data_IF_822876039110
#
_entry.id   IF_822876039110
#
_cell.length_a   1.000
_cell.length_b   1.000
_cell.length_c   1.000
_cell.angle_alpha   90.00
_cell.angle_beta   90.00
_cell.angle_gamma   90.00
#
_symmetry.space_group_name_H-M   'P 1'
#
loop_
_entity.id
_entity.type
_entity.pdbx_description
1 polymer ?
#
# COMPACT_ATOMS: atom_id res chain seq x y z
N UNK A 1 13.52 -5.19 31.33
CA UNK A 1 14.19 -5.33 30.17
C UNK A 1 12.76 -5.14 28.72
N UNK A 2 13.07 -3.40 28.90
CA UNK A 2 11.95 -3.34 27.33
C UNK A 2 12.06 -3.64 26.39
N UNK A 3 11.35 -4.62 25.41
CA UNK A 3 11.36 -5.16 24.53
C UNK A 3 10.23 -3.67 23.72
N UNK A 4 11.17 -2.54 23.10
CA UNK A 4 10.10 -1.97 22.23
C UNK A 4 9.94 -2.48 21.12
N UNK A 5 8.65 -3.07 20.91
CA UNK A 5 8.30 -3.54 19.48
C UNK A 5 7.56 -2.30 18.70
N UNK A 6 8.80 -1.37 17.87
CA UNK A 6 8.34 -0.81 17.55
C UNK A 6 7.36 -1.02 16.10
N UNK A 7 6.39 -1.17 15.90
CA UNK A 7 5.54 -1.44 15.17
C UNK A 7 5.96 -0.55 13.94
N UNK A 8 6.37 -0.87 12.37
CA UNK A 8 6.85 -0.28 11.99
C UNK A 8 6.00 -0.01 10.50
N UNK A 9 4.82 -0.62 10.61
CA UNK A 9 3.86 -0.21 9.74
C UNK A 9 2.48 -0.98 10.43
N UNK A 10 1.49 0.04 9.94
CA UNK A 10 -0.22 -0.43 10.48
C UNK A 10 -0.71 -0.40 9.09
N UNK A 11 -1.60 -1.90 9.33
CA UNK A 11 -2.77 -1.79 8.08
C UNK A 11 -3.76 -1.24 9.05
N UNK A 12 -4.76 -0.11 8.02
CA UNK A 12 -5.81 0.58 8.44
C UNK A 12 -6.83 -0.11 8.29
N UNK A 13 -8.21 -0.20 8.63
CA UNK A 13 -9.08 -0.48 7.47
C UNK A 13 -9.98 0.13 8.69
N UNK A 14 -11.13 1.01 7.75
CA UNK A 14 -11.84 2.08 8.12
C UNK A 14 -13.51 1.15 8.20
N UNK A 15 -14.47 1.35 9.31
CA UNK A 15 -15.91 0.90 9.04
C UNK A 15 -16.81 2.26 8.20
N UNK A 16 -17.75 1.58 6.94
CA UNK A 16 -17.91 2.40 6.45
C UNK A 16 -19.28 3.70 7.17
N UNK A 17 -19.14 3.48 8.18
CA UNK A 17 -19.95 5.01 8.73
C UNK A 17 -19.23 6.14 9.09
N UNK A 18 -17.95 5.75 8.69
CA UNK A 18 -16.36 7.25 8.67
C UNK A 18 -16.84 7.88 7.34
N UNK A 19 -17.18 9.50 7.59
CA UNK A 19 -16.69 10.13 6.16
C UNK A 19 -15.42 10.57 5.46
N UNK A 20 -15.16 10.66 4.86
CA UNK A 20 -13.98 10.64 4.40
C UNK A 20 -12.82 11.57 4.76
N UNK A 21 -14.11 12.92 5.62
CA UNK A 21 -13.13 14.02 6.23
C UNK A 21 -12.50 13.39 7.45
N UNK A 22 -12.88 12.19 8.19
CA UNK A 22 -12.78 11.99 9.58
C UNK A 22 -11.77 10.74 9.25
N UNK A 23 -11.71 10.02 8.15
CA UNK A 23 -10.96 8.91 7.69
C UNK A 23 -9.44 10.09 7.50
N UNK A 24 -9.34 10.87 6.86
CA UNK A 24 -7.89 11.88 6.33
C UNK A 24 -7.76 12.29 7.95
N UNK A 25 -8.72 12.80 9.00
CA UNK A 25 -8.00 13.38 10.10
C UNK A 25 -7.38 11.84 11.00
N UNK A 26 -8.10 11.08 10.59
CA UNK A 26 -7.17 10.07 11.38
C UNK A 26 -6.09 9.78 11.17
N UNK A 27 -6.06 9.79 9.75
CA UNK A 27 -4.88 9.11 8.96
C UNK A 27 -3.47 9.87 9.56
N UNK A 28 -3.92 11.15 9.57
CA UNK A 28 -3.02 12.79 9.95
C UNK A 28 -2.64 12.69 11.18
N UNK A 29 -3.69 12.73 12.18
CA UNK A 29 -3.53 12.37 13.65
C UNK A 29 -1.91 11.30 13.95
N UNK A 30 -2.80 10.03 13.13
CA UNK A 30 -1.59 8.83 13.41
C UNK A 30 0.15 9.16 13.32
N UNK A 31 -0.04 9.69 11.61
CA UNK A 31 1.29 10.45 11.20
C UNK A 31 1.94 11.07 11.98
N UNK A 32 0.90 11.99 13.09
CA UNK A 32 1.77 13.06 13.65
C UNK A 32 2.83 12.53 15.08
N UNK A 33 1.78 11.77 15.19
CA UNK A 33 2.28 10.85 16.36
C UNK A 33 3.46 9.54 16.22
N UNK A 34 3.25 9.15 15.44
CA UNK A 34 3.44 8.12 14.92
C UNK A 34 4.75 8.04 13.70
N UNK A 35 5.91 7.71 13.36
CA UNK A 35 6.80 7.17 12.33
C UNK A 35 6.70 6.11 11.94
N UNK A 36 5.32 5.84 11.62
CA UNK A 36 4.70 4.40 10.74
C UNK A 36 4.29 4.52 9.36
N UNK A 37 4.45 4.13 8.26
CA UNK A 37 3.95 3.26 7.38
C UNK A 37 2.46 2.84 7.84
N UNK A 38 1.75 3.74 6.80
CA UNK A 38 0.16 3.17 6.59
C UNK A 38 -0.05 2.65 5.85
N UNK A 39 -0.78 1.27 5.62
CA UNK A 39 -1.08 0.79 4.66
C UNK A 39 -3.12 0.69 4.84
N UNK A 40 -3.79 1.14 3.56
CA UNK A 40 -5.13 1.61 4.08
C UNK A 40 -5.72 -0.12 3.41
N UNK A 41 -6.01 -0.35 4.16
CA UNK A 41 -7.08 -2.10 3.55
C UNK A 41 -8.50 -1.44 3.13
N UNK A 42 -8.84 -1.84 2.14
CA UNK A 42 -10.31 -1.68 1.29
C UNK A 42 -10.81 -2.75 0.84
N UNK A 43 -12.09 -2.94 0.48
CA UNK A 43 -12.47 -3.40 -0.62
C UNK A 43 -11.91 -2.91 -1.90
N UNK A 44 -12.40 -3.41 -3.03
CA UNK A 44 -12.19 -2.78 -4.50
C UNK A 44 -13.14 -2.19 -4.85
N UNK A 45 -12.79 -0.63 -5.12
CA UNK A 45 -13.69 0.14 -5.10
C UNK A 45 -14.19 0.41 -6.86
N UNK A 46 -15.55 0.61 -7.21
CA UNK A 46 -16.08 0.71 -8.55
C UNK A 46 -15.74 2.26 -9.44
N UNK A 47 -14.81 3.19 -8.38
CA UNK A 47 -14.55 4.21 -9.23
C UNK A 47 -13.21 4.39 -8.80
N UNK A 48 -13.09 5.35 -9.52
CA UNK A 48 -11.20 5.78 -9.81
C UNK A 48 -11.31 6.47 -8.33
N UNK A 49 -12.43 7.80 -8.72
CA UNK A 49 -12.25 9.03 -7.60
C UNK A 49 -12.19 8.40 -5.99
N UNK A 50 -12.70 7.26 -5.90
CA UNK A 50 -12.34 6.51 -4.42
C UNK A 50 -10.88 6.47 -4.06
N UNK A 51 -10.05 6.11 -5.12
CA UNK A 51 -8.48 6.08 -5.45
C UNK A 51 -7.83 7.38 -4.61
N UNK A 52 -8.38 8.50 -5.51
CA UNK A 52 -7.92 9.57 -5.25
C UNK A 52 -8.25 10.11 -3.75
N UNK A 53 -9.26 9.66 -3.61
CA UNK A 53 -9.81 9.92 -2.24
C UNK A 53 -8.65 9.55 -1.22
N UNK A 54 -8.90 8.12 -1.34
CA UNK A 54 -7.67 7.56 -0.82
C UNK A 54 -6.44 7.77 -0.39
N UNK A 55 -5.67 8.48 -1.65
CA UNK A 55 -4.44 9.20 -1.62
C UNK A 55 -4.34 10.55 -0.95
N UNK A 56 -5.83 11.15 -1.09
CA UNK A 56 -5.23 12.63 -0.04
C UNK A 56 -5.50 11.82 1.50
N UNK A 57 -5.84 10.92 1.94
CA UNK A 57 -5.63 10.72 3.18
C UNK A 57 -3.98 10.72 3.80
N UNK A 58 -3.10 10.41 3.14
CA UNK A 58 -1.66 10.75 3.17
C UNK A 58 -1.32 9.16 3.71
N UNK A 59 -1.90 7.87 2.92
CA UNK A 59 -1.28 6.56 3.56
C UNK A 59 -0.65 6.41 1.92
N UNK A 60 0.46 4.98 2.77
CA UNK A 60 1.50 5.05 1.84
C UNK A 60 1.31 3.88 0.93
N UNK A 61 0.48 3.04 1.27
CA UNK A 61 0.13 1.55 0.54
C UNK A 61 -1.64 1.54 0.26
N UNK A 62 -2.34 0.87 -0.07
CA UNK A 62 -3.28 0.02 -0.62
C UNK A 62 -3.65 -1.13 -0.13
N UNK A 63 -4.06 -2.16 0.06
CA UNK A 63 -4.44 -3.27 0.50
C UNK A 63 -6.00 -3.73 -0.02
N UNK A 64 -5.77 -3.97 -1.07
CA UNK A 64 -7.60 -4.85 -1.65
C UNK A 64 -7.56 -6.11 -1.33
N UNK A 65 -8.05 -6.36 -0.68
CA UNK A 65 -8.59 -7.33 0.33
C UNK A 65 -9.58 -8.58 -0.02
N UNK A 66 -10.36 -8.39 -0.86
CA UNK A 66 -11.73 -8.53 -1.38
C UNK A 66 -10.81 -9.61 -2.47
N UNK A 67 -11.41 -10.81 -2.35
CA UNK A 67 -10.89 -11.76 -3.73
C UNK A 67 -10.72 -11.48 -5.39
N UNK A 68 -10.38 -11.34 -5.41
CA UNK A 68 -10.08 -10.41 -6.97
C UNK A 68 -10.28 -11.87 -7.73
N UNK A 69 -10.99 -12.92 -7.22
CA UNK A 69 -11.71 -13.75 -8.49
C UNK A 69 -12.27 -13.14 -9.66
N UNK A 70 -12.73 -12.13 -9.66
CA UNK A 70 -13.53 -11.30 -10.58
C UNK A 70 -12.15 -9.79 -11.11
N UNK A 71 -11.22 -10.29 -11.57
CA UNK A 71 -10.92 -9.66 -11.87
C UNK A 71 -11.34 -8.56 -13.55
N UNK A 72 -12.21 -8.10 -13.43
CA UNK A 72 -12.54 -7.50 -14.92
C UNK A 72 -11.92 -6.17 -15.21
N UNK A 73 -11.87 -5.99 -16.37
CA UNK A 73 -11.15 -4.73 -17.02
C UNK A 73 -11.22 -3.86 -16.42
N UNK A 74 -12.58 -3.42 -16.17
CA UNK A 74 -12.49 -2.28 -15.24
C UNK A 74 -11.43 -2.20 -13.78
N UNK A 75 -11.73 -3.51 -13.12
CA UNK A 75 -10.95 -3.32 -11.58
C UNK A 75 -9.74 -3.15 -12.46
N UNK A 76 -9.04 -4.17 -13.31
CA UNK A 76 -7.35 -4.23 -13.66
C UNK A 76 -7.16 -2.00 -14.12
N UNK A 77 -7.85 -1.58 -14.61
CA UNK A 77 -8.15 -0.06 -14.79
C UNK A 77 -7.80 0.40 -13.65
N UNK A 78 -8.54 0.51 -12.81
CA UNK A 78 -8.71 0.72 -11.51
C UNK A 78 -6.93 0.64 -10.57
N UNK A 79 -6.64 -0.80 -10.21
CA UNK A 79 -5.38 -1.19 -9.90
C UNK A 79 -4.11 -0.50 -10.28
N UNK A 80 -4.22 -0.22 -12.33
CA UNK A 80 -3.21 0.11 -12.80
C UNK A 80 -2.93 1.75 -12.61
N UNK A 81 -4.41 2.90 -12.26
CA UNK A 81 -4.43 3.74 -11.98
C UNK A 81 -3.90 3.72 -10.30
N UNK A 82 -4.14 2.76 -9.71
CA UNK A 82 -3.84 3.17 -8.08
C UNK A 82 -2.28 3.45 -8.24
N UNK A 83 -1.57 2.18 -8.70
CA UNK A 83 -0.10 2.05 -9.55
C UNK A 83 0.38 3.39 -9.71
N UNK A 84 0.03 3.63 -10.72
CA UNK A 84 0.36 5.33 -11.14
C UNK A 84 0.55 6.48 -10.04
N UNK A 85 -0.82 6.74 -9.18
CA UNK A 85 -1.07 7.60 -8.47
C UNK A 85 -0.03 7.49 -7.47
N UNK A 86 0.17 6.13 -6.32
CA UNK A 86 1.08 5.92 -5.67
C UNK A 86 2.61 5.30 -6.21
N UNK A 87 3.42 6.24 -7.26
CA UNK A 87 4.71 5.71 -8.27
C UNK A 87 5.67 5.57 -7.06
N UNK A 88 5.49 5.64 -5.98
CA UNK A 88 6.28 5.27 -4.70
C UNK A 88 5.39 4.40 -3.36
N UNK A 89 4.25 4.48 -3.34
CA UNK A 89 3.83 3.77 -2.30
C UNK A 89 3.57 2.49 -3.05
N UNK A 90 2.64 1.71 -1.94
CA UNK A 90 2.19 0.36 -2.70
C UNK A 90 0.98 -0.29 -2.55
N UNK A 91 0.85 -0.59 -4.01
CA UNK A 91 -0.81 -1.31 -3.72
C UNK A 91 -0.47 -3.25 -3.55
N UNK A 92 -1.41 -3.55 -2.37
CA UNK A 92 -1.47 -4.87 -3.08
C UNK A 92 -2.44 -5.81 -3.09
N UNK A 93 -2.49 -6.70 -3.43
CA UNK A 93 -3.95 -7.37 -4.06
C UNK A 93 -3.94 -8.77 -3.40
N UNK A 94 -4.62 -9.27 -3.16
CA UNK A 94 -5.41 -10.41 -2.37
C UNK A 94 -5.20 -11.48 -3.91
N UNK A 95 -4.52 -12.80 -3.87
CA UNK A 95 -4.25 -13.59 -4.68
C UNK A 95 -5.13 -14.32 -4.90
N UNK A 96 -5.75 -15.34 -3.86
CA UNK A 96 -6.56 -16.59 -3.98
C UNK A 96 -5.72 -17.30 -3.80
N UNK A 97 -4.13 -17.08 -3.68
CA UNK A 97 -3.38 -18.15 -4.27
C UNK A 97 -3.24 -18.71 -5.01
N UNK A 98 -4.02 -17.83 -6.11
CA UNK A 98 -3.34 -18.11 -7.80
C UNK A 98 -2.31 -18.27 -8.32
N UNK A 99 -1.51 -18.71 -9.07
CA UNK A 99 -0.39 -18.40 -10.14
C UNK A 99 -0.51 -17.65 -10.92
N UNK A 100 -1.74 -17.82 -12.01
CA UNK A 100 -1.45 -17.00 -12.92
C UNK A 100 -1.95 -15.36 -12.62
N UNK A 101 -3.24 -15.18 -11.73
CA UNK A 101 -3.01 -13.83 -10.89
C UNK A 101 -1.62 -13.68 -10.56
N UNK A 102 -1.19 -14.12 -9.57
CA UNK A 102 0.54 -13.28 -8.81
C UNK A 102 1.26 -13.22 -10.16
N UNK A 103 1.33 -13.97 -11.81
CA UNK A 103 1.84 -13.05 -12.73
C UNK A 103 1.73 -11.95 -13.26
N UNK A 104 0.17 -12.11 -13.15
CA UNK A 104 -0.41 -10.74 -13.73
C UNK A 104 -0.10 -9.41 -12.79
N UNK A 105 -0.51 -9.86 -11.90
CA UNK A 105 -0.13 -8.46 -10.76
C UNK A 105 1.06 -7.66 -10.58
N UNK A 106 1.98 -9.06 -10.76
CA UNK A 106 3.74 -8.24 -10.83
C UNK A 106 4.21 -8.02 -12.01
N UNK A 107 3.42 -7.92 -13.52
CA UNK A 107 3.76 -7.67 -14.49
C UNK A 107 3.17 -6.27 -14.60
N UNK A 108 2.14 -5.96 -13.50
CA UNK A 108 1.28 -4.43 -13.36
C UNK A 108 2.14 -3.92 -11.55
N UNK A 109 3.32 -4.21 -11.66
CA UNK A 109 3.98 -3.73 -10.23
C UNK A 109 2.91 -3.46 -9.07
N UNK A 110 2.16 -4.43 -9.17
CA UNK A 110 1.18 -4.62 -8.09
C UNK A 110 1.50 -6.01 -7.03
N UNK A 111 1.63 -5.64 -5.60
CA UNK A 111 2.10 -6.33 -4.86
C UNK A 111 1.12 -7.88 -4.67
N UNK A 112 1.18 -9.15 -5.47
CA UNK A 112 0.28 -9.95 -4.39
C UNK A 112 0.89 -10.44 -2.76
N UNK A 113 -0.81 -10.51 -2.77
CA UNK A 113 -0.47 -11.20 -1.10
C UNK A 113 -1.04 -12.33 -1.20
N UNK A 114 -0.69 -13.23 -0.45
CA UNK A 114 -1.16 -14.69 -0.39
C UNK A 114 -2.83 -14.75 0.47
N UNK A 115 -3.70 -15.38 0.95
CA UNK A 115 -4.88 -15.35 1.34
C UNK A 115 -4.18 -15.77 3.26
N UNK A 116 -3.40 -17.10 2.99
CA UNK A 116 -2.80 -17.96 3.71
C UNK A 116 -1.53 -17.82 3.49
N UNK A 117 -0.80 -17.56 4.63
CA UNK A 117 0.79 -17.76 4.23
C UNK A 117 1.55 -19.07 3.63
N UNK A 118 1.97 -19.25 3.15
CA UNK A 118 2.53 -20.03 2.15
C UNK A 118 3.90 -19.51 1.69
N UNK A 119 5.14 -20.44 2.94
CA UNK A 119 6.41 -19.97 2.29
C UNK A 119 6.55 -20.13 0.84
N UNK A 120 5.95 -21.09 0.14
CA UNK A 120 6.80 -21.43 -1.45
C UNK A 120 6.10 -20.46 -2.19
N UNK A 121 4.88 -19.89 -2.12
CA UNK A 121 4.14 -18.80 -2.81
C UNK A 121 5.26 -18.14 -2.36
N UNK A 122 5.57 -17.09 -0.97
CA UNK A 122 6.31 -16.15 -0.64
C UNK A 122 7.79 -15.82 -1.40
N UNK A 123 8.19 -17.33 -1.22
CA UNK A 123 9.52 -17.48 -2.53
C UNK A 123 9.55 -17.32 -3.64
N UNK A 124 8.90 -17.78 -4.43
CA UNK A 124 8.32 -17.34 -5.84
C UNK A 124 8.30 -16.36 -6.09
N UNK A 125 7.09 -15.45 -5.07
CA UNK A 125 6.91 -13.91 -5.37
C UNK A 125 8.19 -13.32 -5.29
N UNK A 126 8.92 -13.63 -4.78
CA UNK A 126 10.24 -13.03 -4.06
C UNK A 126 11.31 -13.06 -5.43
N UNK A 127 11.39 -14.15 -5.55
CA UNK A 127 12.32 -14.30 -6.62
C UNK A 127 12.10 -14.08 -8.00
N UNK A 128 10.50 -13.74 -8.52
CA UNK A 128 10.37 -13.31 -9.79
C UNK A 128 10.71 -11.65 -10.29
N UNK A 129 11.71 -12.13 -11.48
CA UNK A 129 12.43 -10.86 -12.15
C UNK A 129 11.39 -9.55 -12.04
N UNK A 130 9.97 -9.51 -12.07
CA UNK A 130 8.96 -8.15 -12.33
C UNK A 130 9.48 -7.73 -11.00
N UNK A 131 9.10 -8.68 -9.75
CA UNK A 131 8.91 -8.21 -8.39
C UNK A 131 10.30 -7.76 -7.99
N UNK A 132 11.76 -8.36 -7.99
CA UNK A 132 13.19 -8.20 -8.08
C UNK A 132 13.22 -6.85 -9.15
N UNK A 133 12.51 -5.90 -10.22
CA UNK A 133 12.72 -4.99 -10.65
C UNK A 133 12.08 -3.79 -10.16
N UNK A 134 11.11 -3.96 -9.36
CA UNK A 134 10.53 -2.73 -8.79
C UNK A 134 10.53 -2.83 -6.84
N UNK A 135 10.92 -4.14 -6.69
CA UNK A 135 11.18 -4.59 -5.46
C UNK A 135 12.92 -4.19 -5.00
N UNK A 136 13.44 -3.91 -5.98
CA UNK A 136 15.25 -3.75 -5.43
C UNK A 136 15.81 -2.87 -4.74
N UNK A 137 14.97 -2.05 -4.57
CA UNK A 137 15.09 -0.37 -3.79
C UNK A 137 14.47 -0.53 -2.42
N UNK A 138 12.96 -1.24 -1.96
CA UNK A 138 12.60 -0.96 -1.30
C UNK A 138 11.40 -2.32 -0.54
N UNK A 139 11.10 -3.01 -1.07
CA UNK A 139 9.85 -4.27 -0.89
C UNK A 139 10.36 -5.43 -0.06
N UNK A 140 11.77 -5.43 0.25
CA UNK A 140 12.33 -6.56 1.15
C UNK A 140 11.67 -6.83 2.74
N UNK A 141 11.14 -5.51 2.79
CA UNK A 141 10.59 -4.73 4.53
C UNK A 141 9.32 -4.59 4.64
N UNK A 142 8.50 -5.28 4.01
CA UNK A 142 6.84 -5.06 4.09
C UNK A 142 6.46 -6.56 4.26
N UNK A 143 5.82 -6.72 5.65
CA UNK A 143 5.66 -8.11 6.10
C UNK A 143 4.18 -8.23 5.89
N UNK A 144 3.67 -8.04 5.09
CA UNK A 144 2.50 -8.70 4.62
C UNK A 144 2.80 -9.67 3.77
N UNK A 145 4.04 -9.85 3.21
CA UNK A 145 4.57 -11.13 2.64
C UNK A 145 5.68 -11.98 3.80
N UNK A 146 5.76 -11.70 5.34
CA UNK A 146 6.35 -12.13 6.40
C UNK A 146 6.06 -12.21 7.15
N UNK A 147 5.92 -13.48 8.04
CA UNK A 147 5.26 -14.03 9.27
C UNK A 147 6.09 -12.77 10.47
N UNK A 148 7.15 -12.46 10.30
CA UNK A 148 7.66 -12.09 11.80
C UNK A 148 8.16 -10.47 11.43
N UNK A 149 8.18 -9.27 12.30
CA UNK A 149 8.65 -7.86 12.05
C UNK A 149 9.86 -8.48 13.25
N UNK A 150 10.55 -9.52 13.74
CA UNK A 150 11.50 -9.80 14.77
C UNK A 150 12.70 -9.87 14.13
N UNK A 151 13.52 -9.60 12.97
CA UNK A 151 14.61 -10.05 11.99
C UNK A 151 15.18 -8.72 11.57
N UNK A 152 14.65 -7.45 11.81
CA UNK A 152 15.13 -6.84 11.33
C UNK A 152 16.05 -5.75 11.71
N UNK A 153 17.57 -6.08 10.96
CA UNK A 153 18.76 -5.38 11.60
C UNK A 153 18.34 -3.91 11.31
N UNK A 154 19.25 -3.31 12.05
CA UNK A 154 19.92 -1.36 12.51
C UNK A 154 19.94 -0.95 10.99
N UNK A 155 20.37 -1.59 9.93
CA UNK A 155 20.24 -0.56 8.49
C UNK A 155 18.87 -1.16 8.26
N UNK A 156 18.22 -2.37 7.85
CA UNK A 156 16.83 -1.86 7.52
C UNK A 156 16.21 -0.94 8.22
N UNK A 157 16.03 -1.05 9.64
CA UNK A 157 15.30 0.35 10.31
C UNK A 157 15.65 1.52 9.88
N UNK A 158 16.95 1.73 9.50
CA UNK A 158 17.35 3.34 8.93
C UNK A 158 16.77 3.44 7.45
N UNK A 159 16.98 2.28 6.29
CA UNK A 159 16.73 2.07 5.22
C UNK A 159 14.87 2.76 5.23
N UNK A 160 14.07 2.03 6.25
CA UNK A 160 12.89 2.46 6.09
C UNK A 160 12.87 3.79 6.40
N UNK A 161 13.27 3.92 7.76
CA UNK A 161 13.08 5.41 7.91
C UNK A 161 12.84 6.60 6.78
N UNK A 162 14.43 6.50 6.12
CA UNK A 162 14.69 7.54 5.08
C UNK A 162 13.63 7.26 3.69
N UNK A 163 13.09 5.83 3.73
CA UNK A 163 12.17 5.95 3.20
C UNK A 163 10.66 6.58 3.12
N UNK A 164 10.13 6.54 4.15
CA UNK A 164 9.30 6.94 4.80
C UNK A 164 9.16 8.78 4.73
N UNK A 165 10.31 9.26 5.10
CA UNK A 165 10.51 10.69 4.90
C UNK A 165 10.15 10.71 3.78
N UNK A 166 11.10 10.38 2.49
CA UNK A 166 11.03 10.43 1.45
C UNK A 166 9.79 10.58 0.67
N UNK A 167 9.00 9.67 1.13
CA UNK A 167 7.27 9.35 0.53
C UNK A 167 6.87 10.41 1.29
N UNK A 168 6.66 10.31 2.30
CA UNK A 168 5.46 11.70 3.42
C UNK A 168 6.30 13.31 2.57
N UNK A 169 7.28 13.83 2.44
CA UNK A 169 7.84 14.98 1.38
C UNK A 169 6.73 15.09 -0.10
N UNK A 170 6.88 13.51 -0.75
CA UNK A 170 6.53 13.89 -1.99
C UNK A 170 4.75 13.81 -2.00
N UNK A 171 4.17 13.38 -1.08
CA UNK A 171 3.14 13.09 -0.92
C UNK A 171 2.21 14.63 -0.65
N UNK A 172 2.86 15.06 0.12
CA UNK A 172 2.46 16.13 0.79
C UNK A 172 2.95 17.39 -0.83
N UNK A 173 3.67 17.23 -1.42
CA UNK A 173 3.88 18.22 -2.67
C UNK A 173 2.49 17.19 -3.77
N UNK A 174 2.55 16.61 -3.58
CA UNK A 174 1.63 15.51 -5.13
C UNK A 174 -0.08 15.68 -4.49
N UNK A 175 -0.58 15.79 -3.12
CA UNK A 175 -1.88 16.07 -2.24
C UNK A 175 -2.49 17.71 -2.61
N UNK A 176 -1.25 18.57 -2.49
CA UNK A 176 -1.17 19.95 -2.61
C UNK A 176 -2.12 19.85 -4.14
N UNK A 177 -1.63 19.13 -5.24
CA UNK A 177 -1.76 19.61 -6.43
C UNK A 177 -3.01 18.95 -6.99
N UNK A 178 -3.56 17.95 -6.13
CA UNK A 178 -4.71 17.29 -6.53
C UNK A 178 -5.55 17.71 -5.63
N UNK A 179 -5.56 18.21 -4.61
CA UNK A 179 -6.57 19.51 -3.68
C UNK A 179 -7.04 20.43 -4.47
N UNK A 180 -5.90 21.25 -5.27
CA UNK A 180 -5.72 22.53 -6.14
C UNK A 180 -6.78 21.98 -7.36
N UNK A 181 -6.59 21.12 -7.34
CA UNK A 181 -7.23 20.76 -8.97
C UNK A 181 -8.63 20.22 -8.44
N UNK A 182 -8.78 19.16 -7.43
CA UNK A 182 -10.39 19.76 -6.81
C UNK A 182 -11.05 20.90 -6.74
N UNK A 183 -10.22 21.97 -6.17
CA UNK A 183 -10.85 23.31 -5.95
C UNK A 183 -10.82 24.13 -7.23
N UNK A 184 -10.53 23.85 -7.99
CA UNK A 184 -10.35 24.27 -9.60
C UNK A 184 -11.25 23.79 -10.58
N UNK A 185 -12.24 22.83 -10.15
CA UNK A 185 -13.38 22.11 -10.77
C UNK A 185 -14.60 22.58 -10.67
N UNK A 186 -14.51 23.51 -9.57
CA UNK A 186 -15.79 24.02 -9.19
C UNK A 186 -16.20 25.58 -9.41
N UNK A 187 -15.47 26.42 -10.10
CA UNK A 187 -15.83 27.73 -10.44
C UNK A 187 -16.46 27.89 -12.12
#
# INVERSE_FOLDING_TARGET
MITTHQTKYIVLSFQDELSGSDRKKTVEMIKKHFDIFIILKSDMPNHKQLIEEYFSYGVHGLYFASDINLCSKQHLEILTFAVDLFVRGWVFANTANDKELIKKLLAMKIIPVPVKYDARLSSYIKSHKCYNKFSSNMLKVIPLLDRGQADYSLTDKIKLKTLLETMNLRQKLRVKNIDESFGSSGL
#
